data_IF_148198425542
#
_entry.id   IF_148198425542
#
_cell.length_a   1.000
_cell.length_b   1.000
_cell.length_c   1.000
_cell.angle_alpha   90.00
_cell.angle_beta   90.00
_cell.angle_gamma   90.00
#
_symmetry.space_group_name_H-M   'P 1'
#
loop_
_entity.id
_entity.type
_entity.pdbx_description
1 polymer ?
#
# COMPACT_ATOMS: atom_id res chain seq x y z
N UNK A 1 -8.10 -8.69 27.07
CA UNK A 1 -7.81 -7.73 25.81
C UNK A 1 -9.21 -7.16 25.75
N UNK A 2 -8.55 -5.63 25.38
CA UNK A 2 -8.36 -4.44 26.08
C UNK A 2 -9.10 -3.23 24.93
N UNK A 3 -9.93 -2.74 24.79
CA UNK A 3 -10.13 -1.71 23.47
C UNK A 3 -9.98 -0.74 23.97
N UNK A 4 -8.85 0.00 23.34
CA UNK A 4 -8.35 1.22 23.35
C UNK A 4 -8.69 1.89 22.27
N UNK A 5 -8.90 3.07 22.53
CA UNK A 5 -10.08 4.06 21.55
C UNK A 5 -9.62 5.98 22.26
N UNK A 6 -9.56 6.65 21.94
CA UNK A 6 -9.03 8.07 21.60
C UNK A 6 -10.27 8.78 22.49
N UNK A 7 -10.37 9.61 22.91
CA UNK A 7 -11.68 10.17 24.03
C UNK A 7 -12.11 11.24 22.64
N UNK A 8 -11.61 11.49 21.50
CA UNK A 8 -11.73 12.46 20.84
C UNK A 8 -12.62 11.83 19.33
N UNK A 9 -13.84 12.24 18.68
CA UNK A 9 -13.95 11.82 17.23
C UNK A 9 -12.28 11.55 17.00
N UNK A 10 -12.81 10.16 15.63
CA UNK A 10 -12.04 10.21 14.93
C UNK A 10 -12.34 10.21 13.39
N UNK A 11 -13.45 10.27 13.23
CA UNK A 11 -13.84 10.52 12.13
C UNK A 11 -14.77 11.98 11.71
N UNK A 12 -14.99 12.70 11.12
CA UNK A 12 -15.73 14.19 10.81
C UNK A 12 -16.41 14.11 9.49
N UNK A 13 -17.90 13.18 9.72
CA UNK A 13 -18.13 13.27 8.41
C UNK A 13 -18.48 14.79 7.46
N UNK A 14 -18.58 14.72 6.27
CA UNK A 14 -18.62 15.98 5.25
C UNK A 14 -19.97 16.63 5.68
N UNK A 15 -21.09 15.77 5.39
CA UNK A 15 -22.71 15.81 5.35
C UNK A 15 -22.75 15.85 6.96
N UNK A 16 -23.12 17.67 7.06
CA UNK A 16 -23.76 17.96 8.42
C UNK A 16 -24.97 17.50 9.44
N UNK A 17 -25.42 16.64 8.73
CA UNK A 17 -26.84 15.10 9.58
C UNK A 17 -26.00 14.72 9.69
N UNK A 18 -24.65 14.45 9.80
CA UNK A 18 -24.16 13.01 10.48
C UNK A 18 -23.49 13.76 11.50
N UNK A 19 -23.20 13.01 12.36
CA UNK A 19 -22.17 13.51 13.97
C UNK A 19 -20.66 12.80 13.75
N UNK A 20 -19.90 13.46 14.34
CA UNK A 20 -18.61 13.01 14.63
C UNK A 20 -18.38 11.47 15.48
N UNK A 21 -17.76 11.04 15.48
CA UNK A 21 -17.79 9.65 15.86
C UNK A 21 -16.57 8.98 16.14
N UNK A 22 -15.79 7.72 16.94
CA UNK A 22 -14.58 7.39 17.16
C UNK A 22 -15.13 6.12 16.47
N UNK A 23 -14.11 5.91 15.17
CA UNK A 23 -14.37 4.42 14.87
C UNK A 23 -12.86 4.00 14.26
N UNK A 24 -11.92 4.65 14.85
CA UNK A 24 -10.76 4.27 14.90
C UNK A 24 -10.44 3.85 16.21
N UNK A 25 -9.65 2.46 16.94
CA UNK A 25 -9.70 1.71 17.91
C UNK A 25 -8.40 0.69 17.87
N UNK A 26 -7.60 0.64 19.15
CA UNK A 26 -6.73 -0.59 19.09
C UNK A 26 -7.48 -2.02 19.75
N UNK A 27 -6.77 -3.00 19.39
CA UNK A 27 -7.48 -3.69 20.31
C UNK A 27 -5.65 -4.44 21.18
N UNK A 28 -5.83 -4.04 22.21
CA UNK A 28 -4.41 -5.03 23.30
C UNK A 28 -4.94 -6.14 23.87
N UNK A 29 -3.85 -6.61 23.52
CA UNK A 29 -3.61 -8.07 24.73
C UNK A 29 -2.57 -8.48 25.40
N UNK A 30 -2.09 -8.13 26.48
CA UNK A 30 -0.99 -8.07 27.60
C UNK A 30 0.29 -7.23 27.60
N UNK A 31 -0.14 -6.06 26.80
CA UNK A 31 0.53 -4.87 26.99
C UNK A 31 0.28 -3.85 27.92
N UNK A 32 0.82 -2.97 28.97
CA UNK A 32 0.20 -2.38 29.38
C UNK A 32 0.90 -0.81 29.48
N UNK A 33 -0.15 -0.03 29.92
CA UNK A 33 0.53 1.50 29.59
C UNK A 33 0.43 2.34 28.38
N UNK A 34 -0.49 1.87 27.51
CA UNK A 34 -0.75 2.57 26.12
C UNK A 34 -1.06 3.86 26.22
N UNK A 35 -0.77 4.83 25.77
CA UNK A 35 -1.08 5.91 25.86
C UNK A 35 -1.78 6.28 24.36
N UNK A 36 -3.30 6.76 24.11
CA UNK A 36 -3.98 7.40 23.31
C UNK A 36 -3.70 8.94 22.57
N UNK A 37 -3.41 8.67 21.28
CA UNK A 37 -3.64 10.61 21.09
C UNK A 37 -4.18 10.38 19.41
N UNK A 38 -4.89 11.40 18.99
CA UNK A 38 -4.92 11.86 17.62
C UNK A 38 -4.06 13.04 17.31
N UNK A 39 -3.84 13.26 15.81
CA UNK A 39 -3.49 14.22 15.12
C UNK A 39 -5.04 14.74 14.04
N UNK A 40 -4.42 16.44 13.89
CA UNK A 40 -5.72 16.77 12.85
C UNK A 40 -4.99 16.68 11.83
N UNK A 41 -5.93 15.72 10.41
CA UNK A 41 -5.09 15.53 9.08
C UNK A 41 -6.34 15.81 8.05
N UNK A 42 -6.22 17.33 7.97
CA UNK A 42 -7.35 18.07 6.60
C UNK A 42 -7.16 17.38 5.16
N UNK A 43 -6.43 16.38 5.33
CA UNK A 43 -6.61 15.42 3.85
C UNK A 43 -7.31 14.44 3.94
N UNK A 44 -8.20 14.05 4.80
CA UNK A 44 -9.04 13.07 5.17
C UNK A 44 -10.39 13.49 5.91
N UNK A 45 -11.20 12.83 5.83
CA UNK A 45 -11.99 12.59 6.96
C UNK A 45 -11.75 12.09 7.96
N UNK A 46 -11.12 11.56 8.29
CA UNK A 46 -10.32 11.14 9.64
C UNK A 46 -9.18 11.75 10.33
N UNK A 47 -9.05 12.12 11.51
CA UNK A 47 -8.04 12.10 12.29
C UNK A 47 -6.73 10.51 12.81
N UNK A 48 -5.73 10.54 11.90
CA UNK A 48 -4.92 9.68 12.70
C UNK A 48 -5.18 9.34 13.84
N UNK A 49 -4.89 8.06 15.03
CA UNK A 49 -4.80 7.56 16.04
C UNK A 49 -3.59 7.19 16.05
N UNK A 50 -2.43 7.20 17.14
CA UNK A 50 -1.36 6.91 18.19
C UNK A 50 -1.97 6.27 18.84
N UNK A 51 -1.04 4.92 19.14
CA UNK A 51 -0.87 4.32 20.62
C UNK A 51 0.43 4.07 20.85
N UNK A 52 0.86 4.52 21.43
CA UNK A 52 2.39 4.88 22.02
C UNK A 52 2.28 4.04 23.24
N UNK A 53 3.21 2.60 23.39
CA UNK A 53 3.43 1.81 24.39
C UNK A 53 4.63 2.22 25.07
N UNK A 54 4.92 2.29 26.06
CA UNK A 54 6.31 2.58 27.25
C UNK A 54 7.03 1.94 27.23
N UNK A 55 7.97 2.45 26.71
CA UNK A 55 9.48 1.44 25.77
C UNK A 55 10.15 0.62 27.11
N UNK A 56 9.46 0.05 28.18
CA UNK A 56 10.36 -0.34 29.24
C UNK A 56 10.87 -2.04 28.91
N UNK A 57 11.87 -1.79 28.17
CA UNK A 57 12.65 -3.37 27.84
C UNK A 57 12.42 -4.19 25.99
N UNK A 58 12.64 -3.34 25.25
CA UNK A 58 11.85 -4.24 24.11
C UNK A 58 13.79 -4.53 23.66
N UNK A 59 13.47 -5.84 23.34
CA UNK A 59 13.98 -6.67 22.93
C UNK A 59 13.67 -6.89 21.27
N UNK A 60 14.43 -5.94 20.58
CA UNK A 60 14.19 -5.62 19.32
C UNK A 60 14.22 -7.44 18.77
N UNK A 61 13.41 -8.12 17.96
CA UNK A 61 12.87 -9.02 17.27
C UNK A 61 13.65 -8.60 16.31
N UNK A 62 14.27 -9.39 14.96
CA UNK A 62 14.12 -8.77 13.77
C UNK A 62 13.18 -8.65 12.76
N UNK A 63 13.34 -7.18 12.77
CA UNK A 63 11.86 -6.75 11.81
C UNK A 63 12.11 -7.98 10.65
N UNK A 64 10.89 -8.08 10.20
CA UNK A 64 10.59 -8.46 9.02
C UNK A 64 11.00 -7.50 8.02
N UNK A 65 11.37 -8.01 7.01
CA UNK A 65 12.21 -6.74 5.75
C UNK A 65 10.46 -6.53 5.51
N UNK A 66 10.02 -5.16 6.14
CA UNK A 66 9.07 -4.75 4.35
C UNK A 66 9.23 -4.63 2.99
N UNK A 67 8.74 -5.30 2.59
CA UNK A 67 9.29 -5.71 0.95
C UNK A 67 7.95 -4.36 0.34
N UNK A 68 8.34 -3.19 -0.10
CA UNK A 68 7.47 -1.93 -0.77
C UNK A 68 7.41 -2.22 -2.10
N UNK A 69 6.85 -2.39 -3.03
CA UNK A 69 6.85 -2.55 -4.49
C UNK A 69 7.32 -0.78 -5.15
N UNK A 70 8.44 -1.00 -5.92
CA UNK A 70 8.57 0.00 -6.82
C UNK A 70 7.73 0.07 -8.12
N UNK A 71 6.40 1.22 -7.59
CA UNK A 71 5.62 1.06 -8.87
C UNK A 71 5.73 1.79 -10.11
N UNK A 72 6.81 2.40 -10.23
CA UNK A 72 7.32 2.49 -11.40
C UNK A 72 8.01 1.73 -11.98
N UNK A 73 8.96 1.00 -11.46
CA UNK A 73 9.56 0.13 -11.61
C UNK A 73 8.88 -1.25 -12.57
N UNK A 74 7.52 -1.56 -11.58
CA UNK A 74 6.97 -2.39 -11.90
C UNK A 74 6.12 -2.19 -13.47
N UNK A 75 5.00 -0.78 -13.35
CA UNK A 75 4.61 -0.35 -14.60
C UNK A 75 5.41 -0.36 -15.46
N UNK A 76 6.86 0.09 -15.50
CA UNK A 76 7.91 -0.43 -16.65
C UNK A 76 7.45 -1.79 -17.06
N UNK A 77 8.46 -2.53 -16.40
CA UNK A 77 8.33 -3.78 -16.53
C UNK A 77 7.07 -4.40 -17.07
N UNK A 78 5.71 -4.51 -16.46
CA UNK A 78 5.02 -4.67 -17.14
C UNK A 78 4.36 -4.05 -18.64
N UNK A 79 4.50 -2.94 -18.76
CA UNK A 79 4.93 -2.19 -20.10
C UNK A 79 5.79 -2.60 -21.52
N UNK A 80 6.67 -2.75 -20.71
CA UNK A 80 7.32 -3.55 -21.76
C UNK A 80 7.40 -5.05 -22.30
N UNK A 81 6.83 -5.61 -21.19
CA UNK A 81 6.61 -7.39 -21.30
C UNK A 81 5.33 -7.83 -21.61
N UNK A 82 3.97 -6.66 -21.81
CA UNK A 82 2.88 -6.92 -21.90
C UNK A 82 2.39 -6.55 -22.89
N UNK A 83 1.77 -6.87 -24.11
CA UNK A 83 1.05 -5.71 -24.96
C UNK A 83 -0.29 -5.58 -24.50
N UNK A 84 -1.09 -4.70 -24.32
CA UNK A 84 -2.07 -4.31 -23.69
C UNK A 84 -3.30 -4.99 -24.73
N UNK A 85 -3.12 -5.32 -25.82
CA UNK A 85 -4.00 -6.27 -26.67
C UNK A 85 -3.74 -6.89 -27.58
N UNK A 86 -3.10 -8.40 -27.23
CA UNK A 86 -2.87 -9.49 -27.86
C UNK A 86 -3.63 -9.63 -29.17
N UNK A 87 -3.47 -10.09 -30.29
CA UNK A 87 -4.77 -10.87 -31.32
C UNK A 87 -4.10 -12.31 -30.94
N UNK A 88 -5.32 -12.61 -30.80
CA UNK A 88 -5.69 -13.89 -30.50
C UNK A 88 -7.11 -14.73 -31.43
N UNK A 89 -6.71 -15.42 -32.84
CA UNK A 89 -6.50 -16.47 -33.58
C UNK A 89 -7.23 -17.39 -33.17
N UNK A 90 -6.85 -18.44 -31.92
CA UNK A 90 -6.97 -19.48 -31.39
C UNK A 90 -7.31 -19.59 -29.84
N UNK A 91 -7.57 -20.77 -29.52
CA UNK A 91 -7.41 -21.12 -27.89
C UNK A 91 -6.48 -21.57 -27.43
N UNK A 92 -4.85 -22.15 -28.01
CA UNK A 92 -3.60 -22.02 -27.92
C UNK A 92 -2.60 -20.81 -27.77
N UNK A 93 -3.18 -19.63 -28.46
CA UNK A 93 -2.75 -18.59 -28.43
C UNK A 93 -3.05 -17.52 -27.29
N UNK A 94 -4.58 -18.05 -27.17
CA UNK A 94 -4.99 -17.49 -25.68
C UNK A 94 -4.46 -18.03 -24.61
N UNK A 95 -4.39 -19.41 -24.08
CA UNK A 95 -3.94 -20.21 -23.03
C UNK A 95 -2.59 -19.16 -22.60
N UNK A 96 -1.93 -19.00 -24.26
CA UNK A 96 -0.48 -18.39 -24.40
C UNK A 96 -0.46 -16.89 -23.32
N UNK A 97 -1.39 -16.34 -24.27
CA UNK A 97 -1.85 -15.04 -23.78
C UNK A 97 -1.99 -14.99 -21.92
N UNK A 98 -2.88 -15.83 -21.48
CA UNK A 98 -2.73 -15.98 -20.59
C UNK A 98 -1.73 -16.43 -19.18
N UNK A 99 -0.72 -17.19 -19.73
CA UNK A 99 0.28 -17.79 -19.30
C UNK A 99 1.05 -16.61 -19.48
N UNK A 100 1.35 -16.16 -20.23
CA UNK A 100 2.25 -14.44 -20.39
C UNK A 100 2.44 -13.81 -19.27
N UNK A 101 0.73 -13.33 -19.69
CA UNK A 101 0.47 -12.35 -18.39
C UNK A 101 0.69 -12.57 -16.99
N UNK A 102 0.52 -13.90 -16.75
CA UNK A 102 0.43 -14.20 -14.95
C UNK A 102 1.82 -14.31 -14.84
N UNK A 103 2.88 -14.87 -15.71
CA UNK A 103 4.16 -15.05 -16.08
C UNK A 103 4.81 -13.27 -15.44
N UNK A 104 4.45 -12.25 -16.43
CA UNK A 104 4.76 -11.33 -16.44
C UNK A 104 4.68 -10.11 -15.26
N UNK A 105 3.55 -10.71 -14.55
CA UNK A 105 3.43 -10.17 -13.24
C UNK A 105 4.16 -10.93 -12.34
N UNK A 106 4.17 -12.10 -12.24
CA UNK A 106 5.43 -12.78 -11.24
C UNK A 106 6.19 -12.56 -11.64
N UNK A 107 7.27 -12.03 -12.03
CA UNK A 107 8.37 -11.60 -12.55
C UNK A 107 8.38 -10.43 -12.13
N UNK A 108 7.64 -9.54 -12.12
CA UNK A 108 7.79 -8.30 -11.99
C UNK A 108 7.72 -7.96 -10.22
N UNK A 109 6.57 -8.46 -9.65
CA UNK A 109 6.21 -8.61 -8.56
C UNK A 109 8.13 -9.15 -7.81
N UNK A 110 8.53 -10.06 -8.34
CA UNK A 110 9.78 -10.88 -8.03
C UNK A 110 10.79 -9.79 -7.91
N UNK A 111 11.18 -8.77 -8.87
CA UNK A 111 12.26 -7.84 -9.43
C UNK A 111 11.85 -6.70 -9.10
N UNK A 112 10.82 -6.45 -8.23
CA UNK A 112 10.46 -4.49 -8.22
C UNK A 112 10.11 -4.35 -7.05
N UNK A 113 10.51 -5.03 -6.04
CA UNK A 113 10.71 -4.36 -4.45
C UNK A 113 11.64 -3.41 -4.42
N UNK A 114 11.08 -2.55 -3.79
CA UNK A 114 12.75 -1.35 -2.79
C UNK A 114 12.88 -2.29 -1.76
N UNK A 115 14.23 -2.76 -2.00
CA UNK A 115 14.92 -2.68 -0.57
C UNK A 115 14.77 -1.12 0.38
N UNK A 116 13.89 -1.28 1.43
CA UNK A 116 14.14 -0.33 2.23
C UNK A 116 15.02 -0.63 3.18
N UNK A 117 16.05 0.64 3.22
CA UNK A 117 16.85 0.85 4.58
C UNK A 117 16.02 0.91 5.52
N UNK A 118 16.35 0.69 7.07
CA UNK A 118 15.64 0.27 8.27
C UNK A 118 14.69 1.96 8.72
N UNK A 119 16.06 3.23 8.24
CA UNK A 119 15.56 4.45 8.20
C UNK A 119 14.42 4.95 7.38
N UNK A 120 13.97 4.60 5.96
CA UNK A 120 13.26 4.68 5.86
C UNK A 120 11.81 4.07 5.21
N UNK A 121 11.29 3.27 6.53
CA UNK A 121 10.27 2.23 6.64
C UNK A 121 9.55 3.57 6.88
N UNK A 122 8.06 3.10 6.93
CA UNK A 122 6.89 3.80 6.81
C UNK A 122 6.26 4.28 8.19
N UNK A 123 6.45 3.38 9.31
CA UNK A 123 6.83 3.75 10.48
C UNK A 123 7.36 4.72 11.01
N UNK A 124 8.29 5.79 10.42
CA UNK A 124 9.32 6.70 10.36
C UNK A 124 9.28 7.85 10.06
N UNK A 125 8.62 7.83 9.30
CA UNK A 125 8.37 9.13 7.89
C UNK A 125 7.17 9.71 7.86
N UNK A 126 6.80 10.49 8.36
CA UNK A 126 5.39 10.88 7.85
C UNK A 126 5.14 11.11 6.73
N UNK A 127 4.05 10.44 5.89
CA UNK A 127 3.72 10.62 4.56
C UNK A 127 3.56 12.07 4.03
N UNK A 128 4.36 12.27 2.74
CA UNK A 128 3.94 13.46 2.01
C UNK A 128 3.11 13.29 0.60
N UNK A 129 1.96 13.73 0.44
CA UNK A 129 0.97 13.19 -1.12
C UNK A 129 2.07 13.43 -2.47
N UNK A 130 2.49 12.01 -2.32
CA UNK A 130 2.88 12.28 -4.40
C UNK A 130 1.78 12.30 -5.22
N UNK A 131 1.38 13.71 -6.12
CA UNK A 131 0.71 13.61 -7.14
C UNK A 131 1.09 12.36 -8.12
N UNK A 132 0.23 11.30 -8.16
CA UNK A 132 0.60 10.41 -9.66
C UNK A 132 -0.79 10.69 -10.67
N UNK A 133 -0.27 11.67 -11.67
CA UNK A 133 -0.76 12.18 -12.76
C UNK A 133 0.49 11.07 -14.08
N UNK A 134 -0.63 10.05 -14.40
CA UNK A 134 -0.39 9.38 -16.10
C UNK A 134 -1.58 8.84 -16.29
N UNK A 135 -1.58 9.86 -17.49
CA UNK A 135 -2.49 9.16 -18.42
C UNK A 135 -1.74 7.85 -19.68
N UNK A 136 -3.13 6.98 -19.57
CA UNK A 136 -2.74 6.04 -19.96
C UNK A 136 -2.76 6.11 -21.79
N UNK A 137 -1.04 5.85 -22.30
CA UNK A 137 -1.69 5.92 -23.82
C UNK A 137 -0.67 4.41 -24.05
N UNK A 138 -1.84 3.92 -25.09
CA UNK A 138 -1.40 2.76 -25.59
C UNK A 138 -0.33 3.03 -26.47
N UNK A 139 0.50 1.88 -25.95
CA UNK A 139 1.93 1.84 -26.70
C UNK A 139 1.36 0.46 -28.22
N UNK A 140 2.37 0.66 -29.14
CA UNK A 140 1.94 -0.22 -29.86
C UNK A 140 2.65 -0.93 -29.79
N UNK A 141 2.59 -2.73 -29.94
CA UNK A 141 3.25 -3.37 -30.25
C UNK A 141 5.07 -3.62 -30.93
N UNK A 142 6.18 -3.69 -30.48
CA UNK A 142 6.98 -4.41 -31.70
C UNK A 142 6.52 -5.58 -32.32
N UNK A 143 6.76 -5.05 -33.88
CA UNK A 143 6.83 -6.38 -35.01
C UNK A 143 7.32 -7.12 -33.91
N UNK A 144 7.41 -8.78 -33.72
CA UNK A 144 7.72 -10.04 -33.82
C UNK A 144 7.73 -10.53 -35.18
N UNK A 145 8.96 -9.86 -35.84
CA UNK A 145 9.60 -10.64 -37.25
C UNK A 145 9.98 -11.77 -36.70
N UNK A 146 9.40 -13.15 -37.35
CA UNK A 146 9.13 -14.79 -38.04
C UNK A 146 9.33 -15.55 -36.79
#
# INVERSE_FOLDING_TARGET
>A
MDIIAPNEPTYYPVNQHYHPSTIDLGLAKGIQNISVSTSEDLSSDHNPVYFLEGLDNIILQPQNQILLTNWSKFNRNLSNTMCGNPLINDLNELDKAVDNFALSIQTAMSTDFLQLKPEDQPFRKQASPAQLSSSWTLSTCPNFEN
#
